data_IF_517929916343
#
_entry.id   IF_517929916343
#
_cell.length_a   1.000
_cell.length_b   1.000
_cell.length_c   1.000
_cell.angle_alpha   90.00
_cell.angle_beta   90.00
_cell.angle_gamma   90.00
#
_symmetry.space_group_name_H-M   'P 1'
#
loop_
_entity.id
_entity.type
_entity.pdbx_description
1 polymer ?
#
# COMPACT_ATOMS: atom_id res chain seq x y z
N UNK A 1 37.66 10.86 -3.86
CA UNK A 1 35.65 11.30 -3.97
C UNK A 1 35.35 10.40 -4.39
N UNK A 2 34.23 9.65 -4.36
CA UNK A 2 32.95 8.73 -5.47
C UNK A 2 31.96 10.10 -5.07
N UNK A 3 31.70 10.76 -6.94
CA UNK A 3 30.80 11.31 -6.87
C UNK A 3 29.16 10.80 -6.79
N UNK A 4 29.02 11.45 -5.61
CA UNK A 4 27.43 11.35 -5.57
C UNK A 4 26.75 11.62 -6.54
N UNK A 5 26.67 9.91 -6.98
CA UNK A 5 25.38 10.21 -8.18
C UNK A 5 23.78 10.64 -7.71
N UNK A 6 23.34 12.25 -8.40
CA UNK A 6 22.59 12.36 -8.19
C UNK A 6 21.17 11.40 -8.30
N UNK A 7 19.90 11.40 -7.52
CA UNK A 7 19.05 10.76 -8.28
C UNK A 7 18.95 10.09 -8.97
N UNK A 8 18.80 9.20 -9.93
CA UNK A 8 17.67 9.47 -11.40
C UNK A 8 16.54 9.93 -11.51
N UNK A 9 15.84 9.77 -10.48
CA UNK A 9 14.27 10.32 -10.05
C UNK A 9 14.15 11.64 -9.17
N UNK A 10 13.81 12.79 -9.12
CA UNK A 10 13.97 13.53 -8.73
C UNK A 10 12.69 13.70 -7.27
N UNK A 11 12.82 13.56 -5.79
CA UNK A 11 11.97 13.83 -4.78
C UNK A 11 10.69 14.96 -5.29
N UNK A 12 10.44 14.79 -5.93
CA UNK A 12 9.11 16.13 -6.10
C UNK A 12 8.14 16.34 -5.13
N UNK A 13 8.47 17.40 -4.41
CA UNK A 13 7.30 17.86 -3.04
C UNK A 13 6.52 18.48 -4.24
N UNK A 14 5.20 18.52 -4.09
CA UNK A 14 4.12 19.42 -4.90
C UNK A 14 3.84 19.84 -3.84
N UNK A 15 2.78 21.30 -3.89
CA UNK A 15 1.95 21.39 -2.57
C UNK A 15 0.73 20.38 -2.07
N UNK A 16 0.51 20.31 -0.87
CA UNK A 16 -0.70 19.40 -0.68
C UNK A 16 -1.97 19.58 -1.23
N UNK A 17 -3.02 19.22 -2.02
CA UNK A 17 -4.18 19.18 -1.89
C UNK A 17 -4.79 18.90 -0.81
N UNK A 18 -5.19 19.19 0.34
CA UNK A 18 -5.99 18.81 1.01
C UNK A 18 -7.25 17.74 1.20
N UNK A 19 -7.98 17.99 0.09
CA UNK A 19 -8.91 17.28 -0.47
C UNK A 19 -8.59 15.89 -1.20
N UNK A 20 -7.39 15.49 -1.74
CA UNK A 20 -7.06 14.62 -2.78
C UNK A 20 -5.74 14.08 -2.25
N UNK A 21 -5.02 14.47 -1.54
CA UNK A 21 -3.89 14.28 -0.39
C UNK A 21 -2.75 14.70 -1.41
N UNK A 22 -1.48 13.98 -1.58
CA UNK A 22 -0.35 14.44 -2.12
C UNK A 22 -0.20 13.90 -3.40
N UNK A 23 0.14 14.13 -4.89
CA UNK A 23 0.23 13.55 -5.78
C UNK A 23 1.56 12.22 -5.61
N UNK A 24 2.26 12.60 -4.49
CA UNK A 24 3.25 11.82 -4.09
C UNK A 24 3.54 11.36 -3.05
N UNK A 25 2.84 10.21 -2.59
CA UNK A 25 2.66 9.79 -1.40
C UNK A 25 4.22 9.83 -0.19
N UNK A 26 5.19 9.15 -0.71
CA UNK A 26 6.40 8.37 -0.25
C UNK A 26 7.65 9.29 -1.02
N UNK A 27 8.52 9.31 -0.05
CA UNK A 27 9.95 9.79 -0.77
C UNK A 27 10.37 8.28 -1.48
N UNK A 28 11.37 8.50 -2.41
CA UNK A 28 12.16 7.75 -3.26
C UNK A 28 12.72 6.49 -2.43
N UNK A 29 13.47 6.62 -1.03
CA UNK A 29 13.75 6.11 0.14
C UNK A 29 12.67 5.38 0.53
N UNK A 30 11.31 5.60 1.08
CA UNK A 30 10.06 4.74 1.77
C UNK A 30 9.93 3.68 0.04
N UNK A 31 9.50 4.26 -1.54
CA UNK A 31 9.16 3.46 -2.37
C UNK A 31 10.42 2.32 -2.42
N UNK A 32 11.22 2.86 -2.32
CA UNK A 32 12.17 1.49 -2.35
C UNK A 32 12.28 0.58 -0.91
N UNK A 33 12.08 0.93 -0.24
CA UNK A 33 11.75 -0.22 1.03
C UNK A 33 10.74 -0.45 0.88
N UNK A 34 9.64 -0.39 0.16
CA UNK A 34 8.55 -0.76 -0.39
C UNK A 34 8.71 -1.71 -1.14
N UNK A 35 9.02 -1.97 -2.23
CA UNK A 35 9.45 -2.87 -2.95
C UNK A 35 10.43 -3.88 -2.52
N UNK A 36 11.58 -3.33 -1.80
CA UNK A 36 12.44 -4.25 -1.54
C UNK A 36 11.56 -5.39 -0.02
N UNK A 37 10.97 -4.79 0.59
CA UNK A 37 10.04 -5.70 1.50
C UNK A 37 9.61 -6.44 1.01
N UNK A 38 8.92 -6.52 0.16
CA UNK A 38 7.87 -7.36 -1.17
C UNK A 38 8.96 -8.01 -1.53
N UNK A 39 9.86 -8.03 -1.61
CA UNK A 39 10.87 -8.79 -2.58
C UNK A 39 10.23 -8.25 -4.45
N UNK A 40 10.23 -7.17 -4.84
CA UNK A 40 9.89 -7.20 -5.97
C UNK A 40 11.27 -7.37 -7.05
N UNK A 41 10.90 -8.14 -8.16
CA UNK A 41 11.49 -8.71 -9.12
C UNK A 41 11.03 -8.55 -10.41
N UNK A 42 11.89 -8.79 -11.46
CA UNK A 42 12.00 -8.28 -12.73
C UNK A 42 10.50 -9.31 -13.49
N UNK A 43 10.38 -10.22 -12.74
CA UNK A 43 9.11 -10.88 -12.97
C UNK A 43 7.64 -10.55 -12.59
N UNK A 44 7.56 -9.14 -11.47
CA UNK A 44 6.87 -8.30 -11.11
C UNK A 44 5.96 -7.43 -12.06
N UNK A 45 4.32 -7.99 -11.77
CA UNK A 45 3.56 -7.01 -12.27
C UNK A 45 2.86 -5.89 -11.54
N UNK A 46 3.19 -4.66 -11.33
CA UNK A 46 2.89 -3.78 -10.30
C UNK A 46 1.33 -3.01 -10.60
N UNK A 47 0.78 -2.57 -10.11
CA UNK A 47 -0.44 -2.04 -9.86
C UNK A 47 -0.53 -1.04 -8.78
N UNK A 48 -0.42 0.11 -8.79
CA UNK A 48 -0.88 1.23 -8.15
C UNK A 48 -2.28 2.42 -8.81
N UNK A 49 -2.81 1.77 -7.01
CA UNK A 49 -4.07 2.31 -7.25
C UNK A 49 -4.62 3.48 -6.73
N UNK A 50 -4.61 4.43 -7.41
CA UNK A 50 -4.24 6.33 -7.23
C UNK A 50 -2.89 6.88 -7.27
N UNK A 51 -1.99 6.28 -8.39
CA UNK A 51 -0.83 6.35 -8.78
C UNK A 51 -0.47 7.70 -8.63
N UNK A 52 -1.46 9.13 -8.59
CA UNK A 52 -0.60 10.31 -8.66
C UNK A 52 0.36 10.63 -10.01
N UNK A 53 1.58 11.06 -9.40
CA UNK A 53 2.41 11.68 -10.86
C UNK A 53 3.34 10.49 -10.96
N UNK A 54 2.87 9.02 -10.83
CA UNK A 54 3.27 8.02 -11.21
C UNK A 54 4.73 7.60 -10.56
N UNK A 55 5.29 8.24 -9.24
CA UNK A 55 6.63 7.65 -8.33
C UNK A 55 7.07 6.47 -8.71
N UNK A 56 5.46 5.97 -7.82
CA UNK A 56 6.29 4.28 -7.49
C UNK A 56 6.72 3.63 -8.93
N UNK A 57 5.68 3.87 -9.94
CA UNK A 57 5.50 3.38 -11.20
C UNK A 57 7.46 3.54 -11.90
N UNK A 58 7.31 4.87 -11.68
CA UNK A 58 8.78 5.01 -12.51
C UNK A 58 9.98 4.45 -11.41
N UNK A 59 9.97 4.71 -10.36
CA UNK A 59 11.09 3.66 -9.32
C UNK A 59 10.63 2.04 -9.59
N UNK A 60 9.44 1.64 -9.98
CA UNK A 60 9.51 0.15 -9.95
C UNK A 60 10.21 -0.32 -11.69
N UNK A 61 9.90 0.49 -12.36
CA UNK A 61 10.82 0.66 -13.77
C UNK A 61 12.20 0.50 -13.87
N UNK A 62 12.34 1.63 -13.23
CA UNK A 62 13.71 2.49 -13.51
C UNK A 62 14.75 1.33 -12.95
N UNK A 63 14.24 1.36 -11.33
CA UNK A 63 15.56 1.10 -10.72
C UNK A 63 15.65 -0.83 -10.19
N UNK A 64 14.18 -1.24 -9.76
CA UNK A 64 14.02 -3.18 -9.90
C UNK A 64 13.39 -3.77 -11.01
N UNK A 65 13.40 -2.86 -12.42
CA UNK A 65 13.05 -3.33 -13.32
C UNK A 65 11.94 -4.11 -13.84
N UNK A 66 11.16 -4.03 -12.79
CA UNK A 66 9.86 -4.54 -12.56
C UNK A 66 8.81 -4.64 -14.11
N UNK A 67 8.35 -6.18 -14.24
CA UNK A 67 8.41 -6.56 -15.67
C UNK A 67 6.82 -5.55 -16.51
N UNK A 68 5.97 -4.76 -15.54
CA UNK A 68 5.29 -4.23 -16.01
C UNK A 68 4.63 -3.55 -14.94
N UNK A 69 4.08 -1.76 -15.00
CA UNK A 69 3.76 -1.47 -14.09
C UNK A 69 2.02 -0.84 -14.59
N UNK A 70 1.17 -0.46 -14.09
CA UNK A 70 -0.12 0.16 -14.18
C UNK A 70 -0.50 1.02 -13.24
N UNK A 71 -0.82 2.24 -13.52
CA UNK A 71 -1.14 3.19 -12.85
C UNK A 71 -2.80 3.68 -12.68
N UNK A 72 -3.69 3.68 -12.05
CA UNK A 72 -4.88 4.11 -11.65
C UNK A 72 -4.60 5.48 -11.19
N UNK A 73 -5.17 6.41 -11.65
CA UNK A 73 -5.49 7.80 -11.33
C UNK A 73 -6.63 8.59 -12.46
N UNK A 74 -7.57 8.75 -11.40
CA UNK A 74 -8.98 9.32 -11.25
C UNK A 74 -9.04 11.21 -11.86
N UNK A 75 -7.94 11.77 -10.96
CA UNK A 75 -7.52 12.86 -11.59
C UNK A 75 -6.74 13.77 -12.21
N UNK A 76 -7.11 14.27 -13.34
CA UNK A 76 -7.07 14.87 -15.04
C UNK A 76 -5.68 15.13 -14.93
N UNK A 77 -5.21 16.53 -13.89
CA UNK A 77 -3.88 17.25 -13.91
C UNK A 77 -2.61 16.03 -13.16
N UNK A 78 -3.41 14.95 -12.49
CA UNK A 78 -2.04 14.25 -12.19
C UNK A 78 -2.12 13.26 -13.09
N UNK A 79 -3.09 12.55 -13.64
CA UNK A 79 -2.64 11.91 -14.81
C UNK A 79 -2.19 12.43 -16.03
N UNK A 80 -2.23 13.61 -16.34
CA UNK A 80 -1.45 14.54 -17.54
C UNK A 80 -0.26 14.55 -17.14
N UNK A 81 0.37 14.69 -15.63
CA UNK A 81 1.53 15.17 -15.18
C UNK A 81 2.71 13.20 -15.13
N UNK A 82 1.55 12.68 -14.65
CA UNK A 82 2.15 11.15 -14.57
C UNK A 82 2.41 10.66 -15.97
N UNK A 83 1.32 11.26 -17.09
CA UNK A 83 2.17 10.84 -18.64
C UNK A 83 3.57 11.59 -19.51
N UNK A 84 3.50 13.08 -18.86
CA UNK A 84 4.69 13.65 -18.77
C UNK A 84 5.85 13.74 -17.89
N UNK A 85 5.94 13.01 -16.63
CA UNK A 85 6.93 12.06 -16.50
C UNK A 85 7.13 11.15 -16.61
N UNK A 86 6.46 10.23 -17.57
CA UNK A 86 6.86 8.80 -17.89
C UNK A 86 7.66 8.81 -19.10
N UNK A 87 6.99 10.06 -19.82
CA UNK A 87 7.79 10.61 -21.28
C UNK A 87 9.37 11.17 -20.85
N UNK A 88 9.48 11.97 -20.19
CA UNK A 88 10.58 12.57 -19.61
C UNK A 88 11.73 11.69 -18.97
N UNK A 89 11.19 10.46 -18.44
CA UNK A 89 12.42 9.27 -17.82
C UNK A 89 11.89 8.01 -19.51
N UNK A 90 11.54 8.24 -20.31
CA UNK A 90 11.87 7.63 -21.48
C UNK A 90 10.87 5.80 -21.11
N UNK A 91 10.28 6.17 -20.40
CA UNK A 91 9.44 4.35 -20.05
C UNK A 91 8.89 4.51 -20.98
N UNK A 92 9.15 2.72 -21.74
CA UNK A 92 8.63 2.50 -22.99
C UNK A 92 7.23 2.20 -22.57
N UNK A 93 6.22 2.13 -23.09
CA UNK A 93 4.61 2.41 -22.80
C UNK A 93 4.25 0.62 -22.85
N UNK A 94 5.45 -0.54 -23.42
CA UNK A 94 4.79 -1.47 -23.17
C UNK A 94 5.38 -2.14 -21.67
N UNK A 95 5.93 -1.61 -21.25
CA UNK A 95 6.35 -1.63 -19.44
C UNK A 95 5.74 -0.82 -18.54
N UNK A 96 5.18 0.72 -18.75
CA UNK A 96 4.28 1.15 -18.36
C UNK A 96 3.44 1.67 -18.77
N UNK A 97 2.36 1.82 -18.56
CA UNK A 97 0.52 2.61 -18.64
C UNK A 97 -0.14 3.35 -17.76
N UNK A 98 -0.18 4.40 -17.03
CA UNK A 98 -1.25 5.05 -16.86
C UNK A 98 -2.62 4.89 -17.12
N UNK A 99 -3.83 5.11 -16.11
CA UNK A 99 -5.13 5.02 -17.15
C UNK A 99 -5.90 6.49 -15.82
N UNK A 100 -6.18 6.81 -17.46
CA UNK A 100 -7.08 8.04 -16.40
C UNK A 100 -8.72 7.18 -15.97
N UNK A 101 -8.98 7.10 -14.68
CA UNK A 101 -10.31 7.11 -14.49
C UNK A 101 -10.08 6.39 -12.85
N UNK A 102 -11.43 6.10 -12.38
CA UNK A 102 -11.52 5.53 -10.92
C UNK A 102 -10.97 4.04 -10.82
N UNK A 103 -10.43 4.13 -9.81
CA UNK A 103 -10.10 2.36 -9.59
C UNK A 103 -10.58 1.53 -9.33
N UNK A 104 -11.84 1.98 -9.11
CA UNK A 104 -13.58 0.91 -8.68
C UNK A 104 -13.42 0.36 -9.93
N UNK A 105 -13.38 1.07 -11.22
CA UNK A 105 -13.75 0.66 -12.76
C UNK A 105 -13.22 -0.57 -13.02
N UNK A 106 -11.95 -0.99 -12.51
CA UNK A 106 -11.04 -1.76 -12.32
C UNK A 106 -12.22 -3.23 -11.84
N UNK A 107 -12.89 -3.34 -11.27
CA UNK A 107 -13.78 -4.45 -10.64
C UNK A 107 -14.52 -4.77 -11.47
N UNK A 108 -15.35 -3.81 -12.15
CA UNK A 108 -16.13 -3.98 -12.67
C UNK A 108 -16.46 -4.03 -14.43
N UNK A 109 -14.87 -4.47 -14.81
CA UNK A 109 -14.32 -4.67 -15.98
C UNK A 109 -15.01 -3.36 -16.49
N UNK A 110 -15.03 -2.07 -16.47
CA UNK A 110 -15.42 -1.38 -17.19
C UNK A 110 -14.17 -0.38 -18.00
N UNK A 111 -12.77 -0.71 -17.51
CA UNK A 111 -11.74 -0.86 -17.78
C UNK A 111 -11.02 -1.43 -19.01
N UNK A 112 -11.30 -0.69 -20.35
CA UNK A 112 -10.58 -2.17 -21.49
C UNK A 112 -8.68 -1.82 -21.35
N UNK A 113 -7.96 -3.17 -21.94
CA UNK A 113 -7.04 -3.46 -21.42
C UNK A 113 -6.23 -3.59 -20.16
N UNK A 114 -6.86 -3.74 -19.25
CA UNK A 114 -6.47 -4.03 -17.67
C UNK A 114 -6.87 -5.58 -17.53
N UNK A 115 -6.40 -6.63 -16.56
CA UNK A 115 -6.97 -7.37 -15.81
C UNK A 115 -5.99 -7.57 -14.30
N UNK A 116 -6.73 -7.58 -13.27
CA UNK A 116 -6.39 -7.38 -12.48
C UNK A 116 -5.51 -8.65 -11.59
N UNK A 117 -6.19 -10.02 -12.86
CA UNK A 117 -5.71 -11.20 -12.40
C UNK A 117 -3.93 -11.50 -13.32
N UNK A 118 -3.64 -10.20 -13.82
CA UNK A 118 -2.12 -10.23 -14.17
C UNK A 118 -1.78 -9.59 -12.92
N UNK A 119 -1.55 -9.17 -11.85
CA UNK A 119 -0.99 -8.22 -10.83
C UNK A 119 -0.54 -9.57 -10.19
N UNK A 120 1.27 -8.83 -9.83
CA UNK A 120 1.28 -9.68 -8.54
C UNK A 120 2.03 -8.75 -7.40
N UNK A 121 2.13 -7.70 -7.50
CA UNK A 121 1.94 -6.54 -6.24
C UNK A 121 0.81 -5.33 -6.76
N UNK A 122 -0.07 -5.10 -5.59
CA UNK A 122 -1.11 -4.03 -6.09
C UNK A 122 -0.70 -3.30 -5.07
N UNK A 123 -0.12 -2.15 -4.81
CA UNK A 123 -0.11 -0.95 -3.76
C UNK A 123 -1.72 -0.09 -3.72
N UNK A 124 -1.97 0.10 -2.51
CA UNK A 124 -3.14 0.68 -2.06
C UNK A 124 -2.93 1.29 -0.86
N UNK A 125 -3.08 2.34 -1.29
CA UNK A 125 -3.10 3.83 -0.45
C UNK A 125 -4.42 4.61 0.33
N UNK A 126 -5.44 4.13 -0.05
CA UNK A 126 -6.41 5.52 -0.23
C UNK A 126 -7.56 4.70 0.68
N UNK A 127 -8.41 5.92 1.37
CA UNK A 127 -9.39 5.83 2.58
C UNK A 127 -10.45 4.69 1.77
N UNK A 128 -10.80 3.59 1.75
CA UNK A 128 -12.02 3.76 0.60
C UNK A 128 -13.14 2.16 1.53
N UNK A 129 -14.30 2.08 1.64
CA UNK A 129 -14.94 0.49 1.88
C UNK A 129 -15.08 0.19 1.12
N UNK A 130 -15.01 -0.93 1.71
CA UNK A 130 -15.75 -2.30 0.68
C UNK A 130 -14.38 -3.08 -0.26
N UNK A 131 -13.44 -2.33 -0.57
CA UNK A 131 -12.52 -2.38 -1.35
C UNK A 131 -11.97 -4.13 -1.39
N UNK A 132 -11.60 -4.69 -0.41
CA UNK A 132 -10.95 -5.86 0.22
C UNK A 132 -11.92 -6.92 -0.65
N UNK A 133 -13.65 -6.73 -0.65
CA UNK A 133 -14.11 -7.71 -1.23
C UNK A 133 -14.30 -7.83 -2.84
N UNK A 134 -14.19 -6.06 -3.37
CA UNK A 134 -13.56 -6.32 -4.52
C UNK A 134 -12.39 -6.65 -4.71
N UNK A 135 -11.40 -6.68 -4.35
CA UNK A 135 -10.05 -7.23 -4.46
C UNK A 135 -9.63 -8.55 -4.25
N UNK A 136 -10.73 -9.52 -3.38
CA UNK A 136 -10.64 -10.93 -3.27
C UNK A 136 -11.02 -11.25 -4.49
N UNK A 137 -11.87 -10.90 -5.45
CA UNK A 137 -12.72 -11.42 -6.17
C UNK A 137 -12.00 -11.30 -7.69
N UNK A 138 -11.12 -10.24 -7.70
CA UNK A 138 -10.80 -9.98 -8.93
C UNK A 138 -9.24 -10.30 -9.05
N UNK A 139 -8.42 -10.50 -7.92
CA UNK A 139 -6.71 -10.86 -8.08
C UNK A 139 -6.29 -12.29 -7.90
N UNK A 140 -5.45 -12.68 -8.79
CA UNK A 140 -4.95 -13.90 -8.48
C UNK A 140 -4.40 -13.97 -7.56
N UNK A 141 -4.49 -15.68 -7.06
CA UNK A 141 -3.06 -16.25 -5.70
C UNK A 141 -2.18 -15.50 -5.88
N UNK A 142 -1.88 -16.04 -4.82
CA UNK A 142 -0.23 -15.08 -4.59
C UNK A 142 0.11 -13.59 -5.07
N UNK A 143 -0.99 -12.85 -5.21
CA UNK A 143 -0.87 -11.48 -5.37
C UNK A 143 -0.73 -10.93 -3.74
N UNK A 144 0.40 -10.08 -4.05
CA UNK A 144 0.68 -9.33 -2.76
C UNK A 144 -0.05 -7.68 -3.05
N UNK A 145 -0.97 -7.49 -1.75
CA UNK A 145 -1.21 -6.57 -1.44
C UNK A 145 -0.51 -5.52 -0.14
N UNK A 146 0.24 -4.30 -0.87
CA UNK A 146 0.79 -3.75 0.00
C UNK A 146 -0.29 -3.00 0.43
N UNK A 147 0.04 -1.84 1.97
CA UNK A 147 -0.63 -0.92 2.47
C UNK A 147 0.58 -0.77 3.36
N UNK A 148 -0.48 0.80 3.54
CA UNK A 148 0.65 1.60 4.97
C UNK A 148 -0.21 1.32 6.33
N UNK A 149 0.75 2.33 6.73
CA UNK A 149 -0.18 2.60 8.48
C UNK A 149 -1.27 3.14 8.52
N UNK A 150 -1.80 4.08 7.70
CA UNK A 150 -2.81 4.95 7.68
C UNK A 150 -4.09 4.35 6.56
N UNK A 151 -3.98 2.81 5.98
CA UNK A 151 -4.59 2.48 5.49
C UNK A 151 -4.58 0.93 5.36
N UNK A 152 -4.73 0.57 6.92
CA UNK A 152 -4.98 -0.56 7.73
C UNK A 152 -6.63 -1.79 7.11
N UNK A 153 -6.72 -3.03 7.15
CA UNK A 153 -7.80 -3.65 7.20
C UNK A 153 -7.99 -4.49 8.56
N UNK A 154 -8.61 -4.23 9.54
CA UNK A 154 -9.25 -4.85 10.41
C UNK A 154 -10.09 -6.58 9.97
N UNK A 155 -10.76 -6.49 8.76
CA UNK A 155 -10.85 -7.40 7.79
C UNK A 155 -9.66 -8.61 7.40
N UNK A 156 -8.42 -8.64 7.64
CA UNK A 156 -7.33 -8.93 7.15
C UNK A 156 -6.23 -9.28 8.09
N UNK A 157 -5.75 -10.38 7.85
CA UNK A 157 -4.49 -10.59 8.88
C UNK A 157 -3.31 -10.04 7.69
N UNK A 158 -2.47 -9.23 8.72
CA UNK A 158 -1.15 -8.69 7.60
C UNK A 158 -0.66 -10.30 7.83
N UNK A 159 0.62 -10.63 6.48
CA UNK A 159 1.23 -11.67 6.31
C UNK A 159 2.47 -11.40 7.08
N UNK A 160 2.78 -9.81 6.87
CA UNK A 160 4.05 -8.85 7.37
C UNK A 160 4.47 -7.58 7.03
N UNK A 161 4.92 -7.40 8.04
CA UNK A 161 4.93 -5.49 8.07
C UNK A 161 6.53 -5.20 8.28
N UNK A 162 6.84 -3.92 7.77
CA UNK A 162 7.95 -3.12 7.78
C UNK A 162 7.70 -1.76 7.73
N UNK A 163 7.71 -1.02 8.76
CA UNK A 163 6.52 -0.19 8.79
C UNK A 163 7.43 1.26 8.24
N UNK A 164 6.66 1.93 7.26
CA UNK A 164 5.14 2.24 7.50
C UNK A 164 4.47 1.12 6.25
N UNK A 165 4.65 -0.11 5.93
CA UNK A 165 4.62 -1.01 5.17
C UNK A 165 3.86 -2.45 5.75
N UNK A 166 3.00 -2.74 5.10
CA UNK A 166 2.43 -3.93 5.66
C UNK A 166 1.87 -4.71 4.44
N UNK A 167 2.13 -6.25 4.08
CA UNK A 167 1.41 -6.85 3.05
C UNK A 167 0.38 -7.84 3.65
N UNK A 168 -0.28 -8.58 2.85
CA UNK A 168 -1.33 -9.49 3.08
C UNK A 168 -0.84 -10.06 1.51
N UNK A 169 -1.26 -11.53 1.50
CA UNK A 169 -1.42 -12.17 0.31
C UNK A 169 -2.71 -12.83 0.07
N UNK A 170 -3.22 -12.81 -1.00
CA UNK A 170 -4.20 -13.57 -1.95
C UNK A 170 -3.95 -15.14 -1.99
N UNK A 171 -4.73 -15.78 -1.47
CA UNK A 171 -5.86 -15.48 -0.48
C UNK A 171 -5.85 -15.07 0.31
N UNK A 172 -6.66 -13.60 1.04
CA UNK A 172 -6.06 -13.33 1.57
C UNK A 172 -7.28 -13.88 3.23
N UNK A 173 -6.06 -14.46 4.61
CA UNK A 173 -5.91 -14.47 5.69
C UNK A 173 -7.11 -13.38 6.61
N UNK A 174 -8.12 -14.60 7.23
CA UNK A 174 -9.07 -13.50 8.10
C UNK A 174 -7.97 -13.76 9.94
N UNK A 175 -7.96 -13.00 10.18
CA UNK A 175 -7.40 -12.60 11.87
C UNK A 175 -8.57 -13.12 12.65
N UNK A 176 -8.00 -14.21 13.24
CA UNK A 176 -8.87 -15.07 14.54
C UNK A 176 -9.20 -13.89 15.42
N UNK A 177 -8.73 -13.42 16.28
CA UNK A 177 -8.96 -12.44 17.20
C UNK A 177 -8.47 -10.39 16.90
N UNK A 178 -9.34 -9.98 17.70
CA UNK A 178 -8.14 -8.27 17.86
C UNK A 178 -7.04 -8.96 18.24
N UNK A 179 -6.52 -9.18 19.16
CA UNK A 179 -5.05 -9.46 19.45
C UNK A 179 -4.05 -10.01 17.90
N UNK A 180 -4.83 -11.49 17.37
CA UNK A 180 -3.84 -11.73 16.04
C UNK A 180 -3.59 -10.45 15.73
N UNK A 181 -4.80 -9.74 15.10
CA UNK A 181 -4.75 -8.97 14.22
C UNK A 181 -3.30 -7.86 14.29
N UNK A 182 -3.71 -7.45 15.51
CA UNK A 182 -2.69 -6.35 16.50
C UNK A 182 -0.81 -6.75 16.08
N UNK A 183 -1.26 -8.29 16.34
CA UNK A 183 0.37 -9.20 16.67
C UNK A 183 0.83 -9.14 15.09
N UNK A 184 -0.29 -9.57 13.99
CA UNK A 184 0.31 -9.08 12.75
C UNK A 184 0.73 -8.05 12.36
N UNK A 185 0.09 -7.11 12.99
CA UNK A 185 0.67 -5.46 12.44
C UNK A 185 2.08 -5.31 13.21
N UNK A 186 1.66 -5.04 14.70
CA UNK A 186 2.88 -4.53 15.34
C UNK A 186 4.52 -5.60 15.46
N UNK A 187 4.12 -6.95 15.00
CA UNK A 187 5.18 -7.53 15.38
C UNK A 187 5.85 -7.60 16.44
N UNK A 188 5.58 -7.02 17.54
CA UNK A 188 6.13 -7.35 19.03
C UNK A 188 6.08 -8.74 19.31
N UNK A 189 6.99 -9.30 19.15
CA UNK A 189 7.22 -10.85 19.87
C UNK A 189 7.34 -10.78 21.43
N UNK A 190 7.73 -9.99 22.16
CA UNK A 190 7.86 -10.00 23.80
C UNK A 190 7.76 -8.83 24.31
N UNK A 191 6.71 -9.15 25.66
CA UNK A 191 6.02 -8.11 26.65
C UNK A 191 7.53 -7.12 26.84
N UNK A 192 7.62 -6.12 26.70
CA UNK A 192 8.29 -4.80 27.26
C UNK A 192 8.42 -5.10 29.14
N UNK A 193 7.47 -5.67 29.84
CA UNK A 193 7.03 -5.76 30.90
C UNK A 193 7.97 -7.27 31.64
N UNK A 194 7.10 -8.14 30.92
CA UNK A 194 7.68 -9.62 31.10
C UNK A 194 8.65 -10.43 29.82
N UNK A 195 9.59 -10.30 29.35
CA UNK A 195 10.49 -10.49 28.11
C UNK A 195 10.57 -12.02 27.92
N UNK A 196 10.09 -12.68 28.69
CA UNK A 196 10.04 -14.20 28.70
C UNK A 196 7.81 -14.35 28.22
N UNK A 197 7.53 -13.61 28.09
CA UNK A 197 6.06 -13.95 27.88
C UNK A 197 5.98 -13.20 26.65
N UNK A 198 4.63 -13.05 25.66
CA UNK A 198 4.26 -13.02 24.73
C UNK A 198 3.17 -11.32 25.08
N UNK A 199 3.57 -10.18 24.47
CA UNK A 199 2.64 -8.83 24.83
C UNK A 199 1.15 -9.18 25.37
N UNK A 200 0.70 -8.17 26.02
CA UNK A 200 -0.56 -8.24 26.83
C UNK A 200 -1.15 -7.34 25.46
N UNK A 201 -2.62 -7.73 25.22
CA UNK A 201 -3.61 -6.76 24.80
C UNK A 201 -3.27 -5.07 24.75
N UNK A 202 -3.18 -4.74 26.08
CA UNK A 202 -3.13 -3.35 26.27
C UNK A 202 -1.73 -2.98 25.49
N UNK A 203 -0.24 -3.70 25.56
CA UNK A 203 0.78 -3.58 25.25
C UNK A 203 0.35 -2.88 23.72
N UNK A 204 -0.01 -4.04 22.92
CA UNK A 204 0.11 -4.20 21.80
C UNK A 204 -0.92 -2.62 21.07
N UNK A 205 -2.28 -2.39 22.06
CA UNK A 205 -2.63 -1.34 22.04
C UNK A 205 -2.13 -0.09 21.99
N UNK A 206 -1.07 0.25 23.17
CA UNK A 206 -0.16 1.27 23.56
C UNK A 206 1.11 1.53 22.06
N UNK A 207 1.31 0.46 21.84
CA UNK A 207 2.50 0.04 20.69
C UNK A 207 1.69 0.98 19.50
N UNK A 208 0.37 0.04 19.18
CA UNK A 208 -0.49 0.75 17.85
C UNK A 208 -0.71 2.08 17.96
N UNK A 209 -1.54 2.73 19.31
CA UNK A 209 -1.48 4.22 19.55
C UNK A 209 -0.37 4.87 19.34
N UNK A 210 0.51 4.69 19.57
CA UNK A 210 1.91 5.69 20.04
C UNK A 210 2.27 6.27 18.80
N UNK A 211 2.21 5.05 17.66
CA UNK A 211 2.52 5.13 16.14
C UNK A 211 1.57 6.47 15.70
N UNK A 212 0.95 6.24 16.02
CA UNK A 212 -0.24 7.37 15.52
C UNK A 212 -0.21 8.49 16.01
N UNK A 213 -0.20 8.53 17.36
CA UNK A 213 0.01 9.75 18.47
C UNK A 213 1.30 10.49 18.12
N UNK A 214 1.90 10.12 17.71
CA UNK A 214 3.13 10.62 16.80
C UNK A 214 3.01 11.56 15.34
N UNK A 215 1.84 10.73 15.06
CA UNK A 215 1.15 11.55 13.38
C UNK A 215 -0.29 12.27 13.42
N UNK A 216 -0.79 12.75 14.98
CA UNK A 216 -1.95 13.19 15.28
C UNK A 216 -2.74 12.64 14.46
N UNK A 217 -3.06 11.18 14.75
CA UNK A 217 -4.25 10.53 14.13
C UNK A 217 -5.17 9.50 14.90
N UNK A 218 -4.88 10.11 16.02
CA UNK A 218 -5.79 9.15 16.80
C UNK A 218 -7.10 8.52 17.05
N UNK A 219 -7.81 9.46 16.04
CA UNK A 219 -9.45 9.12 15.82
C UNK A 219 -8.97 7.60 14.92
N UNK A 220 -8.11 7.85 14.09
CA UNK A 220 -8.45 6.71 13.25
C UNK A 220 -7.41 5.11 13.61
N UNK A 221 -6.51 5.32 14.71
CA UNK A 221 -6.78 4.12 15.42
C UNK A 221 -7.85 3.47 16.40
N UNK A 222 -8.77 4.94 17.06
CA UNK A 222 -9.95 4.02 17.27
C UNK A 222 -11.15 3.85 16.50
N UNK A 223 -11.01 4.03 15.27
CA UNK A 223 -11.94 3.36 14.09
C UNK A 223 -11.34 1.87 13.90
N UNK A 224 -9.94 1.81 14.00
CA UNK A 224 -9.79 0.37 14.10
C UNK A 224 -9.91 -0.01 14.90
N UNK A 225 -9.67 0.16 15.94
CA UNK A 225 -10.36 -0.73 17.26
C UNK A 225 -12.00 -1.02 17.49
N UNK A 226 -12.71 -0.44 16.84
CA UNK A 226 -14.26 -0.40 16.65
C UNK A 226 -14.63 -1.08 16.13
N UNK A 227 -13.80 -1.41 14.61
CA UNK A 227 -14.16 -2.20 13.20
C UNK A 227 -13.69 -3.54 14.24
N UNK A 228 -12.61 -3.71 14.54
CA UNK A 228 -12.39 -5.28 15.08
C UNK A 228 -13.56 -5.83 15.92
N UNK A 229 -13.86 -4.45 17.07
CA UNK A 229 -14.70 -4.76 18.23
C UNK A 229 -16.25 -5.37 17.33
N UNK A 230 -16.35 -4.64 16.63
CA UNK A 230 -17.48 -5.20 15.68
C UNK A 230 -17.69 -6.33 14.73
N UNK A 231 -15.98 -6.56 14.19
CA UNK A 231 -15.87 -7.54 13.52
C UNK A 231 -16.15 -9.44 14.23
N UNK A 232 -15.73 -9.36 15.85
CA UNK A 232 -15.78 -10.28 17.08
C UNK A 232 -16.44 -9.92 17.72
N UNK A 233 -17.38 -9.35 17.77
CA UNK A 233 -19.02 -9.08 18.68
C UNK A 233 -20.24 -10.06 17.81
N UNK A 234 -20.25 -9.75 16.78
CA UNK A 234 -21.28 -10.62 16.23
C UNK A 234 -20.96 -12.30 15.79
N UNK A 235 -20.35 -12.55 16.54
CA UNK A 235 -19.70 -14.13 16.19
C UNK A 235 -20.16 -14.74 17.41
N UNK A 236 -20.87 -13.97 18.41
CA UNK A 236 -21.41 -14.38 20.01
C UNK A 236 -23.11 -15.42 18.93
#
# INVERSE_FOLDING_TARGET
MKEEKRPVIDDTRSNDDPAIGPPIMFTNPHIRKMFNFVNASNDDVFYDLGSGWAQNIIIGITEFNLKKCIGIESDEDRYQNSIRRLKKYKIPKNRAKIIHGKFEDLFENKIKGVNLKEATIIFYGLETTGIFTKLKKNIRDGCKLVYYNKCLFPEIKANDSDYPFYVSISPFDKPLSAYDWLSSIIKKEKSSINKNKKPAMSELWNEFFHDFDVEDDRDLAEDYRDRLKKIFSNKS
#
